data_IF_778899213766
#
_entry.id   IF_778899213766
#
_cell.length_a   1.000
_cell.length_b   1.000
_cell.length_c   1.000
_cell.angle_alpha   90.00
_cell.angle_beta   90.00
_cell.angle_gamma   90.00
#
_symmetry.space_group_name_H-M   'P 1'
#
loop_
_entity.id
_entity.type
_entity.pdbx_description
1 polymer ?
#
# COMPACT_ATOMS: atom_id res chain seq x y z
N UNK A 1 -15.17 0.56 -12.22
CA UNK A 1 -15.11 1.83 -12.93
C UNK A 1 -13.55 2.33 -12.63
N UNK A 2 -13.31 2.51 -11.22
CA UNK A 2 -12.08 2.98 -10.75
C UNK A 2 -11.03 2.47 -11.61
N UNK A 3 -10.86 1.54 -12.37
CA UNK A 3 -9.30 0.75 -12.75
C UNK A 3 -8.95 1.28 -13.64
N UNK A 4 -9.74 1.94 -14.79
CA UNK A 4 -9.45 2.35 -16.28
C UNK A 4 -8.67 3.81 -15.64
N UNK A 5 -8.44 4.64 -14.80
CA UNK A 5 -7.97 6.05 -14.18
C UNK A 5 -7.02 5.84 -13.50
N UNK A 6 -6.94 4.59 -12.46
CA UNK A 6 -6.23 3.86 -11.55
C UNK A 6 -4.85 3.46 -12.59
N UNK A 7 -5.38 3.20 -13.77
CA UNK A 7 -4.30 2.35 -14.43
C UNK A 7 -3.26 3.82 -15.72
N UNK A 8 -4.11 4.51 -15.61
CA UNK A 8 -3.37 5.86 -16.54
C UNK A 8 -3.17 6.28 -15.17
N UNK A 9 -2.78 6.87 -14.39
CA UNK A 9 -2.46 7.70 -12.83
C UNK A 9 -1.31 6.82 -12.66
N UNK A 10 -1.55 5.89 -12.62
CA UNK A 10 -0.52 5.05 -11.71
C UNK A 10 1.13 4.95 -12.35
N UNK A 11 1.08 4.76 -13.61
CA UNK A 11 2.10 5.51 -14.31
C UNK A 11 2.74 6.46 -14.74
N UNK A 12 1.95 7.85 -14.61
CA UNK A 12 2.85 8.74 -14.54
C UNK A 12 2.96 9.54 -12.84
N UNK A 13 2.70 8.57 -11.79
CA UNK A 13 3.32 8.63 -10.52
C UNK A 13 4.79 8.35 -10.37
N UNK A 14 4.78 6.91 -10.95
CA UNK A 14 5.83 6.00 -10.87
C UNK A 14 6.87 5.88 -11.62
N UNK A 15 6.84 6.98 -12.78
CA UNK A 15 7.92 7.13 -13.89
C UNK A 15 8.98 7.77 -13.47
N UNK A 16 9.19 8.27 -12.01
CA UNK A 16 9.95 8.69 -11.43
C UNK A 16 11.23 7.67 -10.16
N UNK A 17 10.39 6.42 -10.24
CA UNK A 17 10.76 5.79 -9.69
C UNK A 17 10.89 4.45 -10.96
N UNK A 18 11.14 4.61 -11.78
CA UNK A 18 11.34 3.69 -13.10
C UNK A 18 12.97 3.79 -14.08
N UNK A 19 13.84 2.83 -13.90
CA UNK A 19 14.71 2.80 -14.54
C UNK A 19 14.67 2.44 -15.48
N UNK A 20 14.78 2.55 -16.89
CA UNK A 20 14.67 2.10 -18.07
C UNK A 20 14.01 1.13 -18.48
N UNK A 21 12.51 1.51 -18.01
CA UNK A 21 10.83 0.69 -17.75
C UNK A 21 11.45 -0.44 -16.64
N UNK A 22 11.84 -0.29 -16.20
CA UNK A 22 11.68 -1.29 -14.84
C UNK A 22 11.49 -0.77 -13.64
N UNK A 23 10.54 -1.14 -12.53
CA UNK A 23 10.22 -0.78 -11.43
C UNK A 23 11.35 -1.06 -10.44
N UNK A 24 12.32 -0.12 -9.60
CA UNK A 24 13.35 -0.18 -9.13
C UNK A 24 12.53 -0.51 -7.32
N UNK A 25 11.61 -0.55 -7.14
CA UNK A 25 10.80 -0.39 -5.92
C UNK A 25 9.18 -1.02 -6.47
N UNK A 26 8.64 -1.61 -5.46
CA UNK A 26 6.98 -2.42 -5.53
C UNK A 26 6.16 -1.44 -5.50
N UNK A 27 5.57 -0.97 -6.49
CA UNK A 27 4.50 -0.03 -6.10
C UNK A 27 3.43 -0.03 -4.13
N UNK A 28 3.26 -0.71 -4.04
CA UNK A 28 3.10 -1.04 -3.14
C UNK A 28 3.77 -0.93 -1.76
N UNK A 29 5.18 -0.78 -1.46
CA UNK A 29 5.99 -0.23 -0.83
C UNK A 29 6.17 1.32 -1.05
N UNK A 30 6.00 1.78 -2.07
CA UNK A 30 5.90 3.20 -1.85
C UNK A 30 4.92 4.12 -1.03
N UNK A 31 3.74 3.39 -1.29
CA UNK A 31 2.63 3.61 -0.15
C UNK A 31 2.58 3.68 1.25
N UNK A 32 3.79 2.97 1.44
CA UNK A 32 3.79 2.89 3.31
C UNK A 32 4.30 4.08 3.65
N UNK A 33 4.08 4.33 4.80
CA UNK A 33 4.79 5.57 5.94
C UNK A 33 6.26 5.45 5.79
N UNK A 34 6.45 7.00 5.90
CA UNK A 34 8.07 7.13 5.89
C UNK A 34 8.63 6.54 6.66
N UNK A 35 8.35 6.49 7.86
CA UNK A 35 8.82 5.30 8.92
C UNK A 35 8.88 4.19 8.79
N UNK A 36 8.72 3.54 7.40
CA UNK A 36 8.37 1.78 7.26
C UNK A 36 9.82 2.14 6.03
N UNK A 37 10.30 3.37 5.65
CA UNK A 37 10.45 2.89 3.71
C UNK A 37 9.61 3.64 2.88
N UNK A 38 8.50 3.60 2.85
CA UNK A 38 7.94 4.50 2.12
C UNK A 38 7.70 6.06 1.28
N UNK A 39 7.26 6.20 0.77
CA UNK A 39 6.50 7.75 0.07
C UNK A 39 5.49 8.54 0.85
N UNK A 40 4.58 7.43 1.62
CA UNK A 40 3.23 7.70 1.33
C UNK A 40 2.77 8.59 0.39
N UNK A 41 3.05 7.65 -0.67
CA UNK A 41 1.96 8.05 -2.04
C UNK A 41 1.00 7.34 -2.17
N UNK A 42 -0.03 7.91 -2.30
CA UNK A 42 -1.39 7.42 -2.03
C UNK A 42 -1.60 6.00 -2.87
N UNK A 43 -1.82 5.19 -2.79
CA UNK A 43 -2.31 4.29 -3.75
C UNK A 43 -3.90 4.53 -4.44
N UNK A 44 -3.83 4.29 -5.68
CA UNK A 44 -5.39 5.26 -6.40
C UNK A 44 -6.19 4.00 -6.20
N UNK A 45 -5.65 2.91 -5.77
CA UNK A 45 -7.00 1.67 -5.87
C UNK A 45 -7.10 1.55 -4.80
N UNK A 46 -5.91 1.50 -3.36
CA UNK A 46 -6.48 1.61 -2.37
C UNK A 46 -7.34 3.18 -1.75
N UNK A 47 -7.16 4.08 -2.15
CA UNK A 47 -7.78 5.08 -1.96
C UNK A 47 -9.23 5.07 -2.56
N UNK A 48 -9.37 4.63 -3.53
CA UNK A 48 -11.10 3.86 -4.28
C UNK A 48 -11.52 3.01 -3.45
N UNK A 49 -10.90 2.14 -3.13
CA UNK A 49 -11.47 1.41 -2.33
C UNK A 49 -11.73 1.65 -0.70
N UNK A 50 -10.81 2.60 0.10
CA UNK A 50 -11.31 3.24 1.29
C UNK A 50 -12.40 4.37 1.16
N UNK A 51 -12.68 5.55 -0.49
CA UNK A 51 -13.68 5.87 -0.63
C UNK A 51 -15.20 4.92 -0.94
N UNK A 52 -14.86 3.63 -1.32
CA UNK A 52 -16.10 2.86 -1.60
C UNK A 52 -16.63 2.40 -0.28
N UNK A 53 -15.46 1.92 0.76
CA UNK A 53 -16.46 1.63 1.94
C UNK A 53 -16.85 2.65 2.95
N UNK A 54 -16.20 3.69 2.57
CA UNK A 54 -17.14 4.95 3.65
C UNK A 54 -17.95 5.24 3.16
N UNK A 55 -18.35 5.61 1.71
CA UNK A 55 -19.59 6.03 1.30
C UNK A 55 -20.77 5.06 1.50
N UNK A 56 -20.19 3.78 1.00
CA UNK A 56 -21.07 2.78 1.81
C UNK A 56 -21.91 2.88 2.99
N UNK A 57 -21.04 3.17 3.79
CA UNK A 57 -21.23 3.05 5.54
C UNK A 57 -22.35 4.35 5.57
N UNK A 58 -21.61 5.43 5.10
CA UNK A 58 -22.59 6.63 5.12
C UNK A 58 -23.78 6.72 4.58
N UNK A 59 -24.29 5.80 3.49
CA UNK A 59 -25.45 5.69 3.01
C UNK A 59 -26.22 4.99 3.47
N UNK A 60 -25.48 3.93 4.58
CA UNK A 60 -26.34 2.95 5.88
C UNK A 60 -26.66 3.84 7.00
N UNK A 61 -25.92 4.83 7.01
CA UNK A 61 -26.08 5.90 8.57
C UNK A 61 -27.25 6.48 7.91
N UNK A 62 -28.10 6.40 6.85
CA UNK A 62 -28.69 7.74 6.20
C UNK A 62 -30.15 6.93 6.94
N UNK A 63 -31.10 8.08 6.83
CA UNK A 63 -32.88 7.63 7.63
C UNK A 63 -33.20 6.58 7.11
N UNK A 64 -34.16 5.93 7.74
CA UNK A 64 -34.35 4.21 6.93
C UNK A 64 -35.06 4.22 5.76
N UNK A 65 -35.99 5.59 5.78
CA UNK A 65 -36.97 5.79 4.59
C UNK A 65 -36.21 6.41 3.40
N UNK A 66 -34.58 6.90 3.53
CA UNK A 66 -33.95 7.07 2.62
C UNK A 66 -34.00 5.90 1.03
N UNK A 67 -34.04 6.27 0.09
CA UNK A 67 -34.01 5.42 -1.10
C UNK A 67 -32.55 4.85 -1.32
N UNK A 68 -32.23 5.76 -0.80
CA UNK A 68 -30.29 5.13 -1.05
C UNK A 68 -29.82 3.93 0.13
N UNK A 69 -30.72 4.44 1.45
CA UNK A 69 -30.17 3.12 2.08
C UNK A 69 -30.91 2.07 1.89
N UNK A 70 -32.38 1.78 1.60
CA UNK A 70 -32.80 0.61 1.11
C UNK A 70 -32.78 -0.07 0.06
N UNK A 71 -31.78 0.87 -1.06
CA UNK A 71 -30.95 -0.09 -2.60
C UNK A 71 -29.68 -0.50 -1.31
N UNK A 72 -29.20 0.19 -0.92
CA UNK A 72 -27.84 -0.44 -0.97
C UNK A 72 -27.82 -1.81 0.48
N UNK A 73 -28.91 -1.63 1.46
CA UNK A 73 -29.50 -2.99 2.33
C UNK A 73 -30.10 -3.98 1.47
N UNK A 74 -30.90 -3.71 -0.15
CA UNK A 74 -30.72 -5.18 -0.62
C UNK A 74 -29.99 -5.35 -1.70
N UNK A 75 -29.42 -4.74 -1.53
CA UNK A 75 -28.00 -5.21 -2.76
C UNK A 75 -26.73 -5.63 -1.96
N UNK A 76 -26.73 -5.70 -0.47
CA UNK A 76 -25.97 -5.63 0.36
C UNK A 76 -26.49 -7.56 0.65
N UNK A 77 -27.32 -7.71 0.60
CA UNK A 77 -28.31 -8.79 0.68
C UNK A 77 -27.94 -9.31 2.60
N UNK A 78 -27.61 -10.66 2.36
CA UNK A 78 -27.02 -11.35 3.57
C UNK A 78 -26.30 -10.49 4.75
N UNK A 79 -24.85 -10.11 3.81
CA UNK A 79 -23.81 -9.48 3.81
C UNK A 79 -24.03 -8.38 4.84
N UNK A 80 -25.03 -7.50 4.80
CA UNK A 80 -25.46 -6.80 5.57
C UNK A 80 -25.44 -6.52 6.98
N UNK A 81 -25.58 -7.75 7.19
CA UNK A 81 -25.60 -8.09 9.01
C UNK A 81 -24.04 -7.72 9.67
N UNK A 82 -22.98 -7.43 8.49
CA UNK A 82 -22.11 -6.97 9.01
C UNK A 82 -22.06 -5.49 9.41
N UNK A 83 -22.93 -4.71 9.14
CA UNK A 83 -22.70 -3.17 9.53
C UNK A 83 -23.59 -2.96 10.08
N UNK A 84 -25.39 -3.21 9.63
CA UNK A 84 -26.35 -3.07 11.19
C UNK A 84 -26.69 -4.04 11.67
N UNK A 85 -26.39 -3.42 12.77
CA UNK A 85 -26.46 -4.19 13.85
C UNK A 85 -28.33 -5.20 14.09
N UNK A 86 -29.46 -4.56 13.17
CA UNK A 86 -30.12 -4.63 13.18
C UNK A 86 -31.07 -5.28 11.67
N UNK A 87 -30.84 -5.48 10.55
CA UNK A 87 -31.08 -6.18 9.61
C UNK A 87 -33.03 -5.03 9.35
N UNK A 88 -33.09 -4.52 8.05
CA UNK A 88 -34.78 -4.21 7.92
C UNK A 88 -35.50 -5.73 7.46
N UNK A 89 -36.17 -5.78 7.96
CA UNK A 89 -37.37 -6.72 7.45
C UNK A 89 -37.77 -6.23 5.68
N UNK A 90 -37.58 -6.60 4.41
CA UNK A 90 -37.46 -6.57 3.08
C UNK A 90 -36.86 -7.18 2.19
N UNK A 91 -37.16 -7.76 1.40
CA UNK A 91 -36.64 -8.30 -0.43
C UNK A 91 -34.86 -8.19 0.03
N UNK A 92 -34.49 -8.85 -0.32
CA UNK A 92 -32.70 -8.88 -0.39
C UNK A 92 -32.08 -9.49 -1.57
N UNK A 93 -30.96 -9.46 -2.18
CA UNK A 93 -30.53 -9.69 -3.32
C UNK A 93 -30.21 -10.89 -2.69
N UNK A 94 -29.74 -12.10 -3.44
CA UNK A 94 -29.50 -13.35 -3.08
C UNK A 94 -27.63 -13.74 -2.32
N UNK A 95 -27.21 -13.18 -3.64
CA UNK A 95 -25.80 -12.55 -3.68
C UNK A 95 -25.55 -11.10 -4.14
N UNK A 96 -24.73 -10.43 -3.36
CA UNK A 96 -24.39 -9.43 -3.35
C UNK A 96 -23.83 -9.13 -4.74
N UNK A 97 -23.90 -7.78 -5.30
CA UNK A 97 -23.13 -7.65 -6.27
C UNK A 97 -22.07 -7.67 -6.43
N UNK A 98 -21.24 -7.33 -7.53
CA UNK A 98 -19.51 -7.74 -7.09
C UNK A 98 -18.86 -5.83 -6.94
N UNK A 99 -19.80 -5.32 -6.78
CA UNK A 99 -19.18 -3.90 -5.80
C UNK A 99 -19.17 -4.18 -4.62
N UNK A 100 -20.38 -4.48 -3.99
CA UNK A 100 -20.84 -4.71 -2.67
C UNK A 100 -19.89 -5.79 -2.14
N UNK A 101 -19.97 -6.66 -2.64
CA UNK A 101 -19.03 -7.88 -2.45
C UNK A 101 -17.48 -7.33 -1.74
N UNK A 102 -17.10 -6.86 -2.96
CA UNK A 102 -15.77 -5.73 -2.73
C UNK A 102 -15.41 -4.99 -1.62
N UNK A 103 -16.45 -4.10 -1.40
CA UNK A 103 -16.69 -3.36 -0.13
C UNK A 103 -16.89 -4.13 0.95
N UNK A 104 -17.53 -5.76 1.00
CA UNK A 104 -17.49 -6.47 2.47
C UNK A 104 -16.35 -6.98 2.06
N UNK A 105 -15.40 -7.22 1.13
CA UNK A 105 -13.96 -7.73 1.78
C UNK A 105 -13.40 -6.60 1.81
N UNK A 106 -13.25 -5.46 1.86
CA UNK A 106 -12.39 -4.32 2.11
C UNK A 106 -12.69 -4.11 3.60
N UNK A 107 -14.17 -4.01 3.88
CA UNK A 107 -14.36 -3.63 5.37
C UNK A 107 -13.79 -5.01 6.75
N UNK A 108 -13.91 -6.24 5.82
CA UNK A 108 -13.37 -7.19 6.45
C UNK A 108 -12.14 -7.47 7.03
N UNK A 109 -10.96 -6.55 5.94
CA UNK A 109 -9.54 -5.84 5.99
C UNK A 109 -9.45 -5.43 6.90
N UNK A 110 -10.03 -4.15 6.99
CA UNK A 110 -10.00 -2.74 8.02
C UNK A 110 -10.57 -3.70 9.47
N UNK A 111 -11.48 -4.35 9.56
CA UNK A 111 -11.93 -4.67 10.87
C UNK A 111 -11.03 -5.43 11.78
N UNK A 112 -10.32 -6.48 10.78
CA UNK A 112 -9.08 -7.11 11.20
C UNK A 112 -7.91 -5.95 11.61
N UNK A 113 -7.58 -5.12 11.78
CA UNK A 113 -7.18 -3.92 11.61
C UNK A 113 -7.53 -3.63 13.45
N UNK A 114 -8.41 -3.66 14.26
CA UNK A 114 -8.94 -4.09 15.14
C UNK A 114 -8.34 -1.67 16.11
N UNK A 115 -9.13 -1.18 14.69
CA UNK A 115 -8.37 -0.09 14.38
C UNK A 115 -9.30 1.28 16.23
N UNK A 116 -9.07 1.40 17.00
CA UNK A 116 -9.11 2.56 18.40
C UNK A 116 -10.57 3.02 17.58
N UNK A 117 -10.44 3.78 16.35
CA UNK A 117 -11.39 5.06 16.08
C UNK A 117 -12.59 4.06 15.06
N UNK A 118 -13.32 5.01 15.06
CA UNK A 118 -14.42 4.59 13.99
C UNK A 118 -13.75 4.68 12.44
N UNK A 119 -14.32 3.50 11.98
CA UNK A 119 -13.90 3.61 10.14
C UNK A 119 -13.84 4.88 9.36
N UNK A 120 -15.60 5.40 9.96
CA UNK A 120 -15.84 6.51 9.42
C UNK A 120 -14.94 8.15 9.62
N UNK A 121 -13.97 8.02 10.64
CA UNK A 121 -13.45 9.17 11.48
C UNK A 121 -12.01 8.93 10.77
N UNK A 122 -11.66 8.42 10.94
CA UNK A 122 -9.55 7.92 10.28
C UNK A 122 -9.54 8.54 9.27
N UNK A 123 -8.44 9.31 8.61
CA UNK A 123 -8.78 9.62 7.27
C UNK A 123 -7.87 8.86 6.26
N UNK A 124 -8.70 8.58 5.04
CA UNK A 124 -8.70 7.62 4.30
C UNK A 124 -7.11 7.33 3.85
N UNK A 125 -6.18 8.15 3.98
CA UNK A 125 -4.15 8.18 4.03
C UNK A 125 -4.17 7.38 5.04
N UNK A 126 -4.50 7.55 6.20
CA UNK A 126 -4.14 6.61 7.29
C UNK A 126 -4.82 4.99 7.05
N UNK A 127 -6.11 4.71 6.52
CA UNK A 127 -6.40 3.53 6.21
C UNK A 127 -5.90 2.98 5.05
N UNK A 128 -5.55 3.66 4.16
CA UNK A 128 -4.75 2.47 3.09
C UNK A 128 -3.27 2.76 3.51
N UNK A 129 -2.70 3.44 4.16
CA UNK A 129 -1.51 2.83 5.06
C UNK A 129 -1.86 2.06 5.85
N UNK A 130 -2.72 1.59 6.70
CA UNK A 130 -2.58 0.17 7.28
C UNK A 130 -2.98 -1.00 6.67
N UNK A 131 -3.54 -0.49 5.34
CA UNK A 131 -4.28 -1.72 4.30
C UNK A 131 -2.94 -2.36 3.96
N UNK A 132 -1.85 -1.20 3.29
CA UNK A 132 -0.55 -1.80 3.01
C UNK A 132 0.25 -2.48 3.88
N UNK A 133 0.08 -1.73 4.99
CA UNK A 133 1.34 -2.31 6.33
C UNK A 133 0.70 -4.43 6.48
N UNK A 134 -0.40 -4.33 6.42
CA UNK A 134 -0.92 -5.23 6.70
C UNK A 134 -1.06 -6.65 5.74
N UNK A 135 -0.80 -6.21 4.40
CA UNK A 135 -1.12 -6.85 3.29
C UNK A 135 0.14 -7.24 2.33
N UNK A 136 1.39 -7.48 3.78
CA UNK A 136 2.56 -8.11 3.86
C UNK A 136 3.35 -7.91 2.90
N UNK A 137 3.47 -6.28 2.83
CA UNK A 137 4.63 -5.02 2.37
C UNK A 137 5.57 -5.58 2.78
N UNK A 138 6.64 -6.44 2.19
CA UNK A 138 8.15 -6.32 2.91
C UNK A 138 8.59 -4.83 2.92
N UNK A 139 8.56 -5.07 4.48
CA UNK A 139 9.72 -3.60 4.66
C UNK A 139 11.36 -3.73 4.82
N UNK A 140 12.01 -3.04 3.50
CA UNK A 140 13.33 -3.23 3.40
C UNK A 140 13.99 -2.58 4.68
N UNK A 141 14.75 -3.45 5.12
CA UNK A 141 15.87 -3.01 6.25
C UNK A 141 15.14 -2.36 7.42
N UNK A 142 14.76 -3.23 8.69
CA UNK A 142 13.96 -2.11 9.02
C UNK A 142 14.53 -1.94 10.45
N UNK A 143 16.05 -1.78 10.13
CA UNK A 143 17.09 -0.78 11.00
C UNK A 143 16.98 0.74 10.53
N UNK A 144 16.83 0.81 9.09
CA UNK A 144 17.28 2.13 8.11
C UNK A 144 16.64 3.12 8.49
N UNK A 145 17.08 4.18 8.83
CA UNK A 145 16.06 5.46 9.74
C UNK A 145 16.09 6.42 8.33
N UNK A 146 14.51 5.75 8.02
CA UNK A 146 14.34 6.48 6.62
C UNK A 146 13.42 8.03 6.89
N UNK A 147 13.30 8.21 8.08
CA UNK A 147 12.86 9.41 8.24
C UNK A 147 14.14 10.68 7.72
N UNK A 148 14.90 10.48 8.00
CA UNK A 148 16.72 10.73 7.56
C UNK A 148 16.97 11.29 6.10
N UNK A 149 16.40 10.68 5.38
CA UNK A 149 16.05 10.66 4.03
C UNK A 149 15.70 12.00 3.07
N UNK A 150 14.57 12.12 3.77
CA UNK A 150 13.85 13.46 3.41
C UNK A 150 14.32 14.91 3.96
N UNK A 151 15.85 14.77 4.61
CA UNK A 151 16.77 16.64 4.29
C UNK A 151 17.20 16.79 3.49
N UNK A 152 16.63 18.54 2.82
CA UNK A 152 17.38 19.09 1.28
C UNK A 152 19.05 19.32 1.58
N UNK A 153 19.67 18.69 2.34
CA UNK A 153 21.06 19.64 2.85
C UNK A 153 22.09 18.90 2.45
N UNK A 154 21.66 17.18 1.85
CA UNK A 154 22.72 16.67 1.29
C UNK A 154 22.85 16.85 -0.43
N UNK A 155 23.75 16.80 -0.97
CA UNK A 155 23.65 16.39 -2.42
C UNK A 155 23.05 15.53 -2.89
N UNK A 156 22.31 15.75 -3.85
CA UNK A 156 21.13 14.82 -4.59
C UNK A 156 22.11 13.17 -4.80
N UNK A 157 23.38 13.49 -5.10
CA UNK A 157 23.98 12.40 -5.42
C UNK A 157 24.30 11.22 -4.11
N UNK A 158 24.39 11.73 -2.95
CA UNK A 158 24.42 11.59 -1.79
C UNK A 158 23.06 10.65 -1.21
N UNK A 159 21.71 11.94 -1.81
CA UNK A 159 20.76 11.02 -1.47
C UNK A 159 20.54 9.97 -2.04
N UNK A 160 20.87 9.86 -3.51
CA UNK A 160 20.28 8.70 -4.16
C UNK A 160 21.02 7.38 -3.53
N UNK A 161 22.24 7.05 -3.42
CA UNK A 161 22.99 6.49 -2.77
C UNK A 161 22.23 5.68 -1.52
N UNK A 162 21.83 6.69 -0.78
CA UNK A 162 21.66 6.69 0.97
C UNK A 162 20.31 6.11 -0.04
N UNK A 163 19.29 6.20 -0.50
CA UNK A 163 17.86 5.80 -0.67
C UNK A 163 18.22 4.66 -1.39
N UNK A 164 19.28 4.16 -2.09
CA UNK A 164 19.52 2.66 -2.71
C UNK A 164 19.78 1.98 -1.68
N UNK A 165 20.32 2.19 -0.57
CA UNK A 165 20.58 1.23 0.84
C UNK A 165 20.08 1.28 1.12
N UNK A 166 19.03 1.94 1.94
CA UNK A 166 17.85 2.05 2.34
C UNK A 166 17.22 0.79 1.98
N UNK A 167 16.71 0.79 0.73
CA UNK A 167 16.40 -0.17 -0.09
C UNK A 167 16.99 -1.23 -0.75
N UNK A 168 17.95 -1.69 -0.17
CA UNK A 168 18.75 -2.65 -0.70
C UNK A 168 19.05 -2.68 -1.93
N UNK A 169 18.83 -2.00 -2.94
CA UNK A 169 19.36 -1.40 -4.26
C UNK A 169 20.28 -1.20 -4.88
N UNK A 170 21.19 -1.23 -4.21
CA UNK A 170 22.93 -1.09 -4.74
C UNK A 170 23.13 -1.76 -5.32
N UNK A 171 24.22 -1.77 -6.38
CA UNK A 171 24.91 -2.72 -7.57
C UNK A 171 25.66 -3.32 -6.54
N UNK A 172 25.74 -4.04 -5.51
CA UNK A 172 26.44 -5.31 -4.82
C UNK A 172 26.64 -6.48 -5.73
N UNK A 173 27.91 -6.75 -5.11
CA UNK A 173 28.76 -8.24 -6.08
C UNK A 173 27.36 -9.35 -5.26
N UNK A 174 27.06 -9.35 -4.57
CA UNK A 174 25.68 -10.48 -4.06
C UNK A 174 24.59 -10.41 -4.93
N UNK A 175 24.59 -9.49 -5.30
CA UNK A 175 23.05 -8.74 -6.32
C UNK A 175 23.33 -9.02 -7.78
N UNK A 176 24.45 -8.67 -8.23
CA UNK A 176 24.93 -8.51 -9.51
C UNK A 176 25.42 -10.34 -9.76
N UNK A 177 26.09 -11.17 -9.17
CA UNK A 177 26.21 -12.25 -8.95
C UNK A 177 24.59 -13.26 -9.32
N UNK A 178 23.28 -12.52 -8.44
CA UNK A 178 22.30 -13.86 -8.56
C UNK A 178 21.67 -13.45 -10.11
N UNK A 179 21.94 -12.19 -10.47
CA UNK A 179 21.19 -11.78 -12.31
C UNK A 179 22.73 -12.50 -12.86
N UNK A 180 23.58 -13.36 -12.64
CA UNK A 180 24.78 -13.44 -13.30
C UNK A 180 25.46 -12.51 -14.27
N UNK A 181 25.76 -11.67 -13.26
CA UNK A 181 26.68 -10.60 -14.33
C UNK A 181 28.03 -10.58 -13.48
N UNK A 182 28.16 -10.70 -12.78
CA UNK A 182 29.62 -11.27 -12.30
C UNK A 182 29.25 -13.12 -11.64
N UNK A 183 31.19 -13.25 -11.77
CA UNK A 183 31.01 -14.48 -11.24
C UNK A 183 31.26 -15.06 -10.00
N UNK A 184 31.05 -13.74 -9.00
CA UNK A 184 31.14 -14.46 -7.21
C UNK A 184 30.48 -13.47 -7.28
N UNK A 185 29.95 -13.69 -5.55
CA UNK A 185 29.24 -12.59 -5.05
C UNK A 185 30.16 -12.21 -3.91
N UNK A 186 31.36 -12.26 -4.02
CA UNK A 186 32.68 -11.98 -2.75
C UNK A 186 32.93 -10.68 -3.48
N UNK A 187 33.51 -9.50 -2.24
CA UNK A 187 34.22 -7.94 -2.77
C UNK A 187 35.38 -8.27 -3.45
N UNK A 188 35.88 -7.57 -4.59
CA UNK A 188 36.29 -7.57 -5.14
C UNK A 188 38.04 -6.74 -4.45
N UNK A 189 37.85 -6.03 -3.11
CA UNK A 189 38.86 -5.40 -2.65
C UNK A 189 39.05 -6.42 -1.09
N UNK A 190 38.45 -6.85 -0.81
CA UNK A 190 38.57 -7.80 0.51
C UNK A 190 38.47 -9.15 0.30
N UNK A 191 37.53 -9.53 -0.42
CA UNK A 191 37.14 -11.37 -0.67
C UNK A 191 36.35 -11.86 0.49
N UNK A 192 35.34 -10.83 0.78
CA UNK A 192 34.31 -11.27 2.12
C UNK A 192 32.78 -11.06 1.16
N UNK A 193 32.11 -12.00 1.44
CA UNK A 193 30.59 -11.55 0.93
C UNK A 193 29.96 -9.97 1.22
N UNK A 194 30.21 -9.56 -0.24
CA UNK A 194 29.42 -7.95 -0.80
C UNK A 194 28.12 -7.86 -0.71
N UNK A 195 27.38 -7.65 0.28
CA UNK A 195 26.10 -7.23 0.73
C UNK A 195 26.29 -5.69 0.94
N UNK A 196 24.99 -4.61 0.84
CA UNK A 196 24.90 -3.58 1.22
C UNK A 196 25.78 -2.86 2.04
N UNK A 197 25.74 -3.38 3.49
CA UNK A 197 26.34 -3.11 4.51
C UNK A 197 27.98 -3.26 4.70
N UNK A 198 28.16 -4.42 3.40
CA UNK A 198 29.59 -4.48 3.71
C UNK A 198 30.56 -3.67 2.75
N UNK A 199 29.51 -3.04 1.04
CA UNK A 199 30.06 -2.18 0.18
C UNK A 199 29.76 -0.96 0.30
N UNK A 200 29.30 -0.17 1.72
CA UNK A 200 29.12 1.25 2.27
C UNK A 200 29.80 1.44 3.53
N UNK A 201 29.69 0.56 4.47
CA UNK A 201 30.06 0.65 5.82
C UNK A 201 31.26 -0.37 6.58
N UNK A 202 31.91 -1.36 5.69
CA UNK A 202 32.71 -2.35 6.37
C UNK A 202 33.77 -2.94 5.17
N UNK A 203 33.91 -2.71 4.24
CA UNK A 203 34.95 -3.19 2.95
C UNK A 203 35.99 -2.50 3.71
#
# INVERSE_FOLDING_TARGET
MPYRIASKVKPQIIRFFLNAKTALVKYEQLGLPREKGGWNIPSVIALADTYALKTTLKVLQLQEDHPARKLATYFLGVQGRLFLQTQPAGPKAIDPTPFYRHVVGIYKRIAALNLDTPILEVRNTELTQELLVNSGCEVKNPGFPWVLLTPSWLPGSIQDVVWRYGWSVLPTADRMYKWHYVRSEQCVHCGMFEDNKHALLAC
#
